data_IF_967067613850
#
_entry.id   IF_967067613850
#
_cell.length_a   1.000
_cell.length_b   1.000
_cell.length_c   1.000
_cell.angle_alpha   90.00
_cell.angle_beta   90.00
_cell.angle_gamma   90.00
#
_symmetry.space_group_name_H-M   'P 1'
#
loop_
_entity.id
_entity.type
_entity.pdbx_description
1 polymer ?
#
# COMPACT_ATOMS: atom_id res chain seq x y z
N UNK A 1 30.69 -47.97 -26.97
CA UNK A 1 31.22 -46.56 -25.06
C UNK A 1 31.08 -45.02 -26.49
N UNK A 2 31.26 -45.33 -27.39
CA UNK A 2 31.41 -43.91 -28.18
C UNK A 2 29.78 -43.10 -28.32
N UNK A 3 28.84 -43.74 -29.24
CA UNK A 3 27.75 -44.23 -29.32
C UNK A 3 26.42 -43.61 -28.33
N UNK A 4 26.89 -44.29 -26.92
CA UNK A 4 26.06 -44.32 -26.17
C UNK A 4 26.07 -42.79 -25.19
N UNK A 5 27.59 -42.34 -25.35
CA UNK A 5 28.35 -41.19 -24.73
C UNK A 5 27.88 -40.12 -25.38
N UNK A 6 27.40 -40.09 -27.55
CA UNK A 6 27.24 -39.00 -27.71
C UNK A 6 25.50 -38.70 -27.71
N UNK A 7 24.29 -39.99 -27.28
CA UNK A 7 23.15 -40.11 -26.90
C UNK A 7 22.99 -39.11 -25.64
N UNK A 8 23.73 -39.33 -24.64
CA UNK A 8 23.52 -38.97 -23.30
C UNK A 8 23.59 -36.87 -23.06
N UNK A 9 24.78 -36.69 -24.41
CA UNK A 9 25.22 -35.68 -24.51
C UNK A 9 24.38 -34.92 -25.52
N UNK A 10 23.41 -35.23 -26.13
CA UNK A 10 22.19 -34.75 -26.53
C UNK A 10 21.18 -34.66 -25.74
N UNK A 11 21.03 -35.85 -25.30
CA UNK A 11 19.59 -35.91 -23.57
C UNK A 11 20.39 -34.66 -22.99
N UNK A 12 21.64 -34.58 -22.22
CA UNK A 12 21.52 -33.33 -21.73
C UNK A 12 21.66 -32.37 -22.17
N UNK A 13 22.55 -32.07 -23.39
CA UNK A 13 21.39 -30.80 -24.37
C UNK A 13 20.10 -30.22 -24.58
N UNK A 14 19.19 -31.05 -24.34
CA UNK A 14 18.27 -31.25 -24.85
C UNK A 14 17.46 -30.73 -23.55
N UNK A 15 18.04 -31.18 -22.37
CA UNK A 15 16.82 -30.95 -21.24
C UNK A 15 17.62 -29.96 -20.56
N UNK A 16 18.58 -29.19 -20.68
CA UNK A 16 19.76 -28.15 -20.33
C UNK A 16 18.99 -26.60 -21.00
N UNK A 17 18.54 -27.18 -22.57
CA UNK A 17 17.77 -25.88 -23.12
C UNK A 17 15.82 -25.71 -22.07
N UNK A 18 15.65 -27.02 -22.21
CA UNK A 18 14.22 -26.93 -21.60
C UNK A 18 14.68 -26.16 -20.24
N UNK A 19 15.51 -26.39 -19.51
CA UNK A 19 15.61 -25.77 -17.88
C UNK A 19 15.46 -24.64 -18.38
N UNK A 20 16.43 -24.25 -18.94
CA UNK A 20 16.61 -22.75 -19.31
C UNK A 20 15.68 -22.01 -19.90
N UNK A 21 14.32 -22.70 -20.63
CA UNK A 21 13.20 -21.77 -21.20
C UNK A 21 12.12 -22.23 -20.34
N UNK A 22 12.00 -22.32 -19.05
CA UNK A 22 10.98 -21.98 -18.14
C UNK A 22 10.60 -20.75 -18.46
N UNK A 23 9.47 -20.14 -18.84
CA UNK A 23 8.95 -19.11 -18.89
C UNK A 23 8.63 -18.37 -17.55
N UNK A 24 9.85 -17.30 -16.91
CA UNK A 24 9.66 -16.38 -16.57
C UNK A 24 8.15 -15.61 -16.13
N UNK A 25 7.18 -16.67 -16.35
CA UNK A 25 6.10 -16.03 -16.32
C UNK A 25 5.52 -14.86 -14.73
N UNK A 26 6.14 -13.52 -15.17
CA UNK A 26 6.12 -12.76 -14.32
C UNK A 26 5.79 -11.75 -15.67
N UNK A 27 4.54 -11.49 -15.94
CA UNK A 27 4.39 -10.11 -16.88
C UNK A 27 3.82 -9.70 -15.72
N UNK A 28 4.18 -8.33 -16.46
CA UNK A 28 3.56 -7.10 -15.82
C UNK A 28 1.98 -6.89 -15.51
N UNK A 29 1.68 -6.62 -14.54
CA UNK A 29 0.50 -6.58 -14.50
C UNK A 29 -0.02 -4.85 -14.32
N UNK A 30 -1.18 -4.73 -15.16
CA UNK A 30 -1.43 -3.44 -15.99
C UNK A 30 -3.03 -3.12 -15.32
N UNK A 31 -3.30 -1.94 -15.14
CA UNK A 31 -4.49 -1.38 -15.12
C UNK A 31 -5.98 -2.56 -15.90
N UNK A 32 -5.84 -3.00 -16.38
CA UNK A 32 -6.80 -3.69 -16.69
C UNK A 32 -7.00 -4.95 -16.69
N UNK A 33 -5.94 -5.57 -15.85
CA UNK A 33 -5.98 -6.65 -14.94
C UNK A 33 -7.14 -6.70 -13.92
N UNK A 34 -7.82 -5.40 -13.69
CA UNK A 34 -8.23 -4.86 -12.79
C UNK A 34 -9.72 -4.23 -13.18
N UNK A 35 -10.79 -4.74 -11.92
CA UNK A 35 -12.35 -4.11 -12.79
C UNK A 35 -12.49 -2.87 -12.71
N UNK A 36 -13.27 -1.95 -13.75
CA UNK A 36 -13.46 -0.95 -14.14
C UNK A 36 -13.84 -0.07 -13.09
N UNK A 37 -13.42 1.04 -12.78
CA UNK A 37 -13.53 2.26 -12.00
C UNK A 37 -12.44 1.72 -10.44
N UNK A 38 -11.91 0.67 -10.54
CA UNK A 38 -10.85 0.23 -9.50
C UNK A 38 -10.21 1.53 -9.29
N UNK A 39 -9.78 1.67 -7.89
CA UNK A 39 -9.44 2.77 -6.93
C UNK A 39 -7.86 2.01 -7.13
N UNK A 40 -6.85 3.03 -7.57
CA UNK A 40 -6.05 2.77 -6.97
C UNK A 40 -5.26 4.19 -5.89
N UNK A 41 -4.84 4.20 -5.27
CA UNK A 41 -4.19 5.28 -4.47
C UNK A 41 -3.18 4.71 -3.62
N UNK A 42 -2.44 5.98 -3.13
CA UNK A 42 -1.50 6.21 -1.34
C UNK A 42 -2.12 6.50 -0.42
N UNK A 43 -1.45 6.01 0.51
CA UNK A 43 -2.01 6.71 2.00
C UNK A 43 -0.51 6.94 3.17
N UNK A 44 -1.39 8.00 3.80
CA UNK A 44 -0.46 8.74 4.97
C UNK A 44 -1.09 8.81 6.05
N UNK A 45 -0.29 9.29 7.35
CA UNK A 45 -0.93 9.56 8.58
C UNK A 45 -0.70 10.79 9.45
N UNK A 46 -1.43 11.32 9.82
CA UNK A 46 -1.10 12.49 10.86
C UNK A 46 -0.34 12.07 12.07
N UNK A 47 0.16 13.14 12.71
CA UNK A 47 0.21 12.96 14.25
C UNK A 47 -0.48 14.64 14.29
N UNK A 48 -0.92 14.25 15.94
CA UNK A 48 -1.81 15.39 16.36
C UNK A 48 -1.03 16.21 17.28
N UNK A 49 -1.28 17.41 17.55
CA UNK A 49 -0.73 18.25 18.45
C UNK A 49 -1.69 18.83 19.56
N UNK A 50 -1.07 19.16 20.85
CA UNK A 50 -1.82 19.09 21.95
C UNK A 50 -2.83 20.16 21.66
N UNK A 51 -3.97 19.98 22.98
CA UNK A 51 -5.25 20.83 23.47
C UNK A 51 -5.59 21.68 22.40
N UNK A 52 -6.89 21.96 22.19
CA UNK A 52 -7.36 22.95 21.89
C UNK A 52 -8.05 22.48 20.24
N UNK A 53 -9.21 23.73 19.64
CA UNK A 53 -9.11 23.52 18.36
C UNK A 53 -8.27 24.19 17.44
N UNK A 54 -6.87 23.34 16.91
CA UNK A 54 -6.09 24.28 16.28
C UNK A 54 -6.74 24.42 15.05
N UNK A 55 -6.58 25.70 14.46
CA UNK A 55 -7.27 26.36 13.39
C UNK A 55 -6.63 26.15 11.89
N UNK A 56 -5.27 26.66 12.10
CA UNK A 56 -4.60 25.90 11.38
C UNK A 56 -4.24 24.89 10.59
N UNK A 57 -4.38 23.85 11.84
CA UNK A 57 -4.69 22.24 11.35
C UNK A 57 -5.98 21.77 10.67
N UNK A 58 -7.12 23.00 10.87
CA UNK A 58 -8.41 22.48 9.89
C UNK A 58 -8.14 22.94 8.84
N UNK A 59 -7.59 24.25 8.64
CA UNK A 59 -7.28 25.03 7.34
C UNK A 59 -5.99 24.23 6.56
N UNK A 60 -5.38 23.63 7.21
CA UNK A 60 -4.32 22.25 6.07
C UNK A 60 -5.03 21.44 5.65
N UNK A 61 -5.99 20.79 6.61
CA UNK A 61 -7.03 19.91 5.88
C UNK A 61 -7.81 20.07 4.61
N UNK A 62 -8.42 21.28 5.29
CA UNK A 62 -9.39 21.93 3.98
C UNK A 62 -8.47 22.57 2.74
N UNK A 63 -7.49 22.61 2.61
CA UNK A 63 -6.72 23.33 1.69
C UNK A 63 -5.98 21.79 0.67
N UNK A 64 -5.78 20.72 1.47
CA UNK A 64 -5.48 19.72 1.26
C UNK A 64 -6.89 19.11 0.39
N UNK A 65 -7.94 19.26 0.93
CA UNK A 65 -8.86 18.35 0.29
C UNK A 65 -9.23 18.97 -0.68
N UNK A 66 -9.35 20.38 -0.89
CA UNK A 66 -9.90 21.41 -2.25
C UNK A 66 -8.81 21.27 -3.38
N UNK A 67 -7.57 21.07 -2.61
CA UNK A 67 -6.47 20.66 -4.08
C UNK A 67 -6.79 19.60 -4.27
N UNK A 68 -6.56 18.20 -3.84
CA UNK A 68 -6.68 16.82 -4.25
C UNK A 68 -8.26 16.82 -5.04
N UNK A 69 -9.27 17.26 -4.51
CA UNK A 69 -10.55 17.52 -5.47
C UNK A 69 -10.46 18.03 -6.54
N UNK A 70 -9.67 19.57 -6.62
CA UNK A 70 -9.41 20.11 -7.87
C UNK A 70 -8.56 19.28 -8.89
N UNK A 71 -8.01 18.25 -8.77
CA UNK A 71 -7.08 17.40 -9.54
C UNK A 71 -7.73 16.08 -9.68
N UNK A 72 -8.82 15.70 -9.48
CA UNK A 72 -9.82 15.14 -9.58
C UNK A 72 -9.25 13.31 -8.59
N UNK A 73 -8.71 13.95 -7.56
CA UNK A 73 -8.19 12.63 -6.89
C UNK A 73 -9.18 12.13 -5.45
N UNK A 74 -9.72 11.44 -5.54
CA UNK A 74 -10.90 10.74 -4.41
C UNK A 74 -9.60 10.91 -2.96
N UNK A 75 -10.37 11.80 -2.31
CA UNK A 75 -10.14 11.77 -0.68
C UNK A 75 -10.30 10.83 -0.20
N UNK A 76 -9.86 9.84 0.60
CA UNK A 76 -10.40 8.63 1.63
C UNK A 76 -9.73 9.36 3.31
N UNK A 77 -10.28 9.68 4.02
CA UNK A 77 -10.58 10.23 5.72
C UNK A 77 -10.54 9.25 6.28
N UNK A 78 -8.91 9.29 7.26
CA UNK A 78 -9.00 8.27 8.66
C UNK A 78 -8.85 9.40 9.41
N UNK A 79 -9.92 8.78 10.37
CA UNK A 79 -10.56 9.98 11.19
C UNK A 79 -9.45 9.57 12.75
N UNK A 80 -9.07 8.50 12.44
CA UNK A 80 -8.23 8.04 13.71
C UNK A 80 -7.17 6.66 13.26
N UNK A 81 -5.49 7.12 13.29
CA UNK A 81 -4.32 6.63 12.86
C UNK A 81 -3.42 6.36 14.55
N UNK A 82 -4.35 6.05 15.51
CA UNK A 82 -3.51 5.76 16.47
C UNK A 82 -2.61 7.07 16.81
N UNK A 83 -2.93 7.66 16.82
CA UNK A 83 -2.10 9.57 17.55
C UNK A 83 -3.16 10.09 18.36
N UNK A 84 -3.70 9.38 19.18
CA UNK A 84 -4.68 9.70 20.25
C UNK A 84 -3.85 11.03 21.39
N UNK A 85 -4.49 12.10 21.47
CA UNK A 85 -3.98 13.16 22.28
C UNK A 85 -3.68 12.72 23.38
N UNK A 86 -2.42 12.81 23.80
CA UNK A 86 -1.76 13.09 25.02
C UNK A 86 -2.80 13.38 26.28
N UNK A 87 -3.13 14.64 26.02
CA UNK A 87 -4.06 15.03 27.08
C UNK A 87 -5.23 14.39 27.85
N UNK A 88 -5.63 14.01 26.86
CA UNK A 88 -6.70 12.46 27.29
C UNK A 88 -6.57 11.00 27.77
N UNK A 89 -5.34 11.20 27.44
CA UNK A 89 -4.78 9.73 28.49
C UNK A 89 -4.16 10.10 29.61
N UNK A 90 -3.96 11.67 29.70
CA UNK A 90 -3.85 12.23 31.07
C UNK A 90 -4.83 12.68 32.03
N UNK A 91 -6.13 13.23 31.26
CA UNK A 91 -7.25 13.08 31.94
C UNK A 91 -7.70 12.08 32.72
N UNK A 92 -8.09 11.39 31.36
CA UNK A 92 -8.98 10.24 32.48
C UNK A 92 -7.98 8.76 31.27
N UNK A 93 -7.60 8.89 30.69
CA UNK A 93 -7.05 7.36 30.64
C UNK A 93 -7.36 6.68 28.99
N UNK A 94 -7.51 7.71 28.43
CA UNK A 94 -7.80 7.62 27.08
C UNK A 94 -8.99 6.64 26.91
N UNK A 95 -8.49 5.84 25.94
CA UNK A 95 -10.06 4.46 25.47
C UNK A 95 -9.86 3.41 26.53
N UNK A 96 -8.90 3.79 27.97
CA UNK A 96 -9.66 3.06 28.98
C UNK A 96 -10.82 3.68 29.60
N UNK A 97 -11.23 4.72 29.44
CA UNK A 97 -12.24 5.26 30.19
C UNK A 97 -13.41 4.81 28.95
N UNK A 98 -14.82 5.15 29.90
CA UNK A 98 -15.81 5.58 29.70
C UNK A 98 -16.40 6.85 28.80
N UNK A 99 -15.25 7.89 29.00
CA UNK A 99 -15.98 8.78 28.45
C UNK A 99 -15.75 8.76 26.65
N UNK A 100 -14.21 7.78 26.48
CA UNK A 100 -14.10 7.82 25.24
C UNK A 100 -15.38 6.98 24.48
N UNK A 101 -15.26 5.69 25.06
CA UNK A 101 -16.18 4.45 24.46
C UNK A 101 -17.79 4.85 24.66
#
# INVERSE_FOLDING_TARGET
MKVQFFILLVIISWCTKKITSLPSESRELDRSDFPDGFVFGTATSAFQVNDGVNKEGLQFYNDLIDELTANGIQPAATLYHWDHPQALEDEYGGFLSPKIM
#
